data_IF_174931706217
#
_entry.id   IF_174931706217
#
_cell.length_a   1.000
_cell.length_b   1.000
_cell.length_c   1.000
_cell.angle_alpha   90.00
_cell.angle_beta   90.00
_cell.angle_gamma   90.00
#
_symmetry.space_group_name_H-M   'P 1'
#
loop_
_entity.id
_entity.type
_entity.pdbx_description
1 polymer ?
#
# COMPACT_ATOMS: atom_id res chain seq x y z
N UNK A 1 -17.68 -16.58 -13.36
CA UNK A 1 -17.43 -16.02 -14.05
C UNK A 1 -16.06 -15.44 -14.83
N UNK A 2 -15.80 -16.56 -16.00
CA UNK A 2 -14.43 -16.14 -16.41
C UNK A 2 -14.17 -14.89 -17.25
N UNK A 3 -13.19 -14.07 -15.92
CA UNK A 3 -12.71 -13.03 -15.56
C UNK A 3 -11.52 -12.78 -16.46
N UNK A 4 -11.41 -13.04 -18.10
CA UNK A 4 -10.41 -12.67 -18.85
C UNK A 4 -10.73 -11.04 -19.28
N UNK A 5 -9.53 -10.52 -18.46
CA UNK A 5 -9.48 -9.29 -19.14
C UNK A 5 -7.94 -8.79 -20.07
N UNK A 6 -8.10 -8.36 -21.21
CA UNK A 6 -6.87 -8.09 -21.72
C UNK A 6 -6.32 -7.03 -21.18
N UNK A 7 -6.46 -6.38 -20.25
CA UNK A 7 -5.22 -6.00 -19.41
C UNK A 7 -4.14 -6.29 -19.17
N UNK A 8 -3.38 -5.66 -19.45
CA UNK A 8 -1.74 -5.63 -19.52
C UNK A 8 -1.38 -4.65 -18.63
N UNK A 9 -0.37 -4.94 -17.43
CA UNK A 9 -0.08 -4.46 -15.96
C UNK A 9 1.22 -3.29 -17.01
N UNK A 10 1.55 -3.53 -17.62
CA UNK A 10 3.23 -2.93 -18.13
C UNK A 10 3.04 -1.89 -19.34
N UNK A 11 1.76 -1.73 -19.81
CA UNK A 11 1.44 -0.83 -20.85
C UNK A 11 -0.14 0.20 -20.77
N UNK A 12 -1.15 -0.25 -19.74
CA UNK A 12 -2.46 -0.05 -19.45
C UNK A 12 -2.93 0.58 -18.44
N UNK A 13 -1.66 0.81 -16.87
CA UNK A 13 -1.38 1.48 -16.38
C UNK A 13 -0.77 2.37 -16.94
N UNK A 14 -1.93 4.08 -16.83
CA UNK A 14 -0.77 5.11 -16.89
C UNK A 14 -0.20 5.54 -16.19
N UNK A 15 0.85 6.54 -16.23
CA UNK A 15 1.86 7.06 -15.78
C UNK A 15 1.19 7.02 -14.28
N UNK A 16 2.03 7.34 -13.10
CA UNK A 16 1.80 7.52 -12.10
C UNK A 16 2.98 8.68 -11.49
N UNK A 17 3.04 9.37 -11.87
CA UNK A 17 4.05 10.72 -11.81
C UNK A 17 3.24 11.52 -11.15
N UNK A 18 4.02 11.87 -9.97
CA UNK A 18 3.28 12.75 -8.77
C UNK A 18 2.38 11.94 -8.06
N UNK A 19 1.84 10.37 -7.94
CA UNK A 19 1.48 9.81 -6.84
C UNK A 19 1.66 9.10 -5.85
N UNK A 20 1.28 9.56 -4.77
CA UNK A 20 1.57 8.68 -3.59
C UNK A 20 0.59 7.44 -3.62
N UNK A 21 1.10 6.02 -3.45
CA UNK A 21 0.43 5.08 -2.96
C UNK A 21 0.58 4.20 -1.63
N UNK A 22 -0.43 4.05 -1.23
CA UNK A 22 -0.19 2.88 0.26
C UNK A 22 -0.84 1.85 0.13
N UNK A 23 0.01 0.83 0.39
CA UNK A 23 -0.53 -0.98 -0.20
C UNK A 23 -0.19 -1.49 0.97
N UNK A 24 -1.49 -1.99 1.72
CA UNK A 24 -1.85 -2.72 3.07
C UNK A 24 -1.16 -4.58 2.85
N UNK A 25 -0.03 -4.87 3.29
CA UNK A 25 0.84 -6.57 3.45
C UNK A 25 1.37 -6.11 2.16
N UNK A 26 1.87 -5.43 1.43
CA UNK A 26 2.84 -5.60 0.28
C UNK A 26 4.28 -6.62 0.49
N UNK A 27 4.19 -7.56 1.07
CA UNK A 27 5.62 -7.87 1.66
C UNK A 27 5.21 -9.86 0.82
N UNK A 28 3.91 -9.59 0.30
CA UNK A 28 4.05 -10.92 -0.48
C UNK A 28 2.37 -10.82 -1.14
N UNK A 29 2.26 -12.03 -1.92
CA UNK A 29 1.12 -12.18 -2.57
C UNK A 29 0.46 -11.18 -3.99
N UNK A 30 -0.94 -11.15 -3.81
CA UNK A 30 -1.14 -10.36 -4.73
C UNK A 30 -0.41 -8.48 -4.70
N UNK A 31 -0.35 -8.36 -3.44
CA UNK A 31 0.08 -6.98 -2.81
C UNK A 31 1.55 -6.50 -3.11
N UNK A 32 2.34 -7.83 -3.32
CA UNK A 32 4.14 -7.69 -3.60
C UNK A 32 4.01 -7.29 -5.51
N UNK A 33 2.85 -8.20 -6.30
CA UNK A 33 2.79 -7.97 -7.32
C UNK A 33 2.21 -6.75 -7.79
N UNK A 34 1.33 -5.80 -6.60
CA UNK A 34 0.72 -4.65 -7.09
C UNK A 34 2.09 -3.50 -6.65
N UNK A 35 2.89 -3.81 -5.57
CA UNK A 35 4.17 -2.92 -5.28
C UNK A 35 4.94 -2.84 -7.04
N UNK A 36 5.86 -4.04 -7.21
CA UNK A 36 6.03 -4.41 -8.49
C UNK A 36 5.61 -3.64 -9.70
N UNK A 37 4.15 -3.80 -9.83
CA UNK A 37 3.20 -3.63 -10.93
C UNK A 37 3.74 -2.01 -11.27
N UNK A 38 3.01 -0.98 -10.04
CA UNK A 38 2.92 -0.07 -10.03
C UNK A 38 4.30 0.54 -9.82
N UNK A 39 5.47 0.14 -9.52
CA UNK A 39 6.76 1.07 -9.29
C UNK A 39 7.01 1.41 -10.77
N UNK A 40 6.95 0.36 -11.44
CA UNK A 40 7.23 0.39 -13.23
C UNK A 40 6.54 1.83 -13.81
N UNK A 41 5.58 2.44 -13.38
CA UNK A 41 4.69 3.29 -13.89
C UNK A 41 5.48 5.10 -13.17
N UNK A 42 6.21 5.07 -12.49
CA UNK A 42 7.04 6.19 -12.11
C UNK A 42 6.39 7.27 -11.11
N UNK A 43 5.64 6.16 -9.79
CA UNK A 43 5.04 7.03 -8.61
C UNK A 43 5.99 7.73 -8.24
N UNK A 44 5.03 8.90 -7.59
CA UNK A 44 6.34 9.76 -6.39
C UNK A 44 6.64 9.05 -5.15
N UNK A 45 5.76 8.13 -4.52
CA UNK A 45 5.91 7.10 -3.74
C UNK A 45 5.25 6.08 -3.76
N UNK A 46 5.71 4.98 -3.51
CA UNK A 46 4.45 3.50 -2.56
C UNK A 46 5.60 3.62 -1.27
N UNK A 47 4.30 3.63 -0.37
CA UNK A 47 4.22 3.42 1.30
C UNK A 47 3.44 1.24 0.84
N UNK A 48 4.38 0.41 1.89
CA UNK A 48 3.67 -0.86 1.99
C UNK A 48 3.97 -1.28 3.55
N UNK A 49 2.79 -2.10 3.82
CA UNK A 49 2.93 -2.53 5.22
C UNK A 49 3.44 -3.90 4.75
N UNK A 50 3.64 -4.35 6.05
CA UNK A 50 4.28 -5.87 6.33
C UNK A 50 5.11 -6.32 7.84
N UNK A 51 4.74 -8.17 7.93
CA UNK A 51 5.52 -8.05 8.87
C UNK A 51 6.75 -8.47 8.57
N UNK A 52 7.52 -9.19 7.25
CA UNK A 52 8.96 -9.47 7.46
C UNK A 52 9.63 -8.57 6.87
N UNK A 53 10.90 -8.32 7.46
CA UNK A 53 11.31 -7.28 7.11
C UNK A 53 12.39 -7.67 6.31
N UNK A 54 12.95 -9.06 6.18
CA UNK A 54 13.56 -9.29 4.86
C UNK A 54 13.05 -9.56 3.58
N UNK A 55 11.56 -9.73 4.20
CA UNK A 55 10.85 -9.93 2.69
C UNK A 55 10.58 -8.67 1.66
N UNK A 56 10.21 -7.48 3.01
CA UNK A 56 9.99 -6.17 2.52
C UNK A 56 11.44 -5.75 1.94
N UNK A 57 12.40 -5.87 2.48
CA UNK A 57 13.88 -5.18 2.05
C UNK A 57 14.56 -6.08 0.21
N UNK A 58 13.86 -7.39 0.62
CA UNK A 58 13.72 -7.84 -0.73
C UNK A 58 13.28 -7.36 -2.09
N UNK A 59 11.91 -6.65 -1.88
CA UNK A 59 11.03 -5.81 -2.62
C UNK A 59 11.79 -4.77 -2.72
N UNK A 60 11.68 -3.62 -2.16
CA UNK A 60 12.52 -2.66 -2.34
C UNK A 60 14.06 -2.95 -2.94
N UNK A 61 14.79 -3.31 -3.02
CA UNK A 61 15.87 -3.82 -3.78
C UNK A 61 15.32 -4.25 -5.17
N UNK A 62 14.32 -4.96 -5.26
CA UNK A 62 13.64 -5.33 -6.70
C UNK A 62 13.29 -4.20 -7.48
N UNK A 63 12.21 -3.44 -6.69
CA UNK A 63 11.60 -2.37 -6.91
C UNK A 63 12.80 -1.51 -7.43
N UNK A 64 14.08 -0.82 -7.30
CA UNK A 64 15.07 0.06 -7.45
C UNK A 64 15.82 -0.71 -8.34
N UNK A 65 16.09 -1.94 -8.84
CA UNK A 65 16.73 -3.02 -9.53
C UNK A 65 16.04 -2.35 -10.80
N UNK A 66 14.45 -2.65 -11.12
CA UNK A 66 14.06 -2.03 -12.14
C UNK A 66 14.13 -0.81 -12.28
N UNK A 67 14.21 0.04 -12.02
CA UNK A 67 14.75 1.95 -12.19
C UNK A 67 15.58 1.96 -12.67
N UNK A 68 17.35 1.30 -12.72
CA UNK A 68 18.39 1.15 -13.39
C UNK A 68 18.50 1.24 -14.57
N UNK A 69 17.57 1.42 -15.46
CA UNK A 69 17.04 1.51 -17.01
C UNK A 69 16.72 3.24 -17.36
N UNK A 70 15.85 3.99 -16.54
CA UNK A 70 15.64 4.96 -16.79
C UNK A 70 15.58 6.06 -15.67
N UNK A 71 16.34 7.17 -15.52
CA UNK A 71 16.41 8.33 -15.03
C UNK A 71 17.02 9.00 -13.56
N UNK A 72 18.32 9.04 -13.56
CA UNK A 72 19.01 9.39 -12.47
C UNK A 72 18.10 10.39 -11.72
N UNK A 73 17.89 10.34 -10.69
CA UNK A 73 18.21 11.30 -9.43
C UNK A 73 18.93 10.63 -7.71
N UNK A 74 19.12 11.88 -7.05
CA UNK A 74 20.30 11.63 -6.25
C UNK A 74 19.83 10.91 -4.66
N UNK A 75 21.09 9.68 -4.50
CA UNK A 75 21.18 9.28 -3.75
C UNK A 75 20.98 10.30 -1.99
N UNK A 76 19.86 9.69 -0.95
CA UNK A 76 19.85 9.98 0.12
C UNK A 76 20.30 9.07 1.22
N UNK A 77 21.04 9.33 2.23
CA UNK A 77 21.40 8.63 2.79
C UNK A 77 20.74 7.69 3.90
N UNK A 78 20.93 6.10 4.16
CA UNK A 78 20.82 5.19 5.18
C UNK A 78 20.04 5.53 6.08
N UNK A 79 18.34 5.54 6.02
CA UNK A 79 17.19 4.92 6.93
C UNK A 79 16.35 3.89 5.76
N UNK A 80 15.66 3.25 6.05
CA UNK A 80 15.18 2.52 5.35
C UNK A 80 13.96 3.06 4.49
N UNK A 81 13.81 4.00 4.31
CA UNK A 81 13.29 5.08 3.16
C UNK A 81 14.31 5.36 1.88
N UNK A 82 14.67 4.39 0.71
CA UNK A 82 14.94 5.14 -0.75
C UNK A 82 14.29 5.74 -1.26
N UNK A 83 14.34 6.82 -2.57
CA UNK A 83 13.63 7.47 -3.10
C UNK A 83 12.50 6.32 -3.63
N UNK A 84 11.30 6.82 -3.47
CA UNK A 84 10.10 6.43 -4.48
C UNK A 84 9.08 5.08 -3.55
N UNK A 85 9.97 4.32 -2.47
CA UNK A 85 9.01 3.34 -1.80
C UNK A 85 9.90 3.48 -0.82
N UNK A 86 8.94 3.00 0.38
CA UNK A 86 9.44 2.94 1.80
C UNK A 86 8.11 1.64 2.25
N UNK A 87 8.58 1.04 3.87
CA UNK A 87 7.86 0.05 3.89
C UNK A 87 7.89 0.47 5.49
N UNK A 88 6.77 -0.01 5.92
CA UNK A 88 6.18 0.25 7.10
C UNK A 88 5.59 -0.71 7.76
N UNK A 89 6.93 -1.68 9.00
CA UNK A 89 6.75 -2.38 9.73
C UNK A 89 5.51 -2.99 10.14
N UNK A 90 4.47 -2.39 11.00
CA UNK A 90 3.38 -2.54 11.79
C UNK A 90 2.42 -3.80 11.37
N UNK A 91 2.44 -4.75 12.08
CA UNK A 91 1.00 -5.91 11.72
C UNK A 91 -0.78 -5.42 11.91
N UNK A 92 -1.27 -5.45 10.68
CA UNK A 92 -2.73 -4.94 11.26
C UNK A 92 -3.57 -5.93 11.80
N UNK A 93 -3.16 -6.16 13.09
CA UNK A 93 -3.40 -7.00 14.48
C UNK A 93 -4.07 -6.06 15.58
N UNK A 94 -3.92 -5.12 15.46
CA UNK A 94 -4.24 -4.11 16.66
C UNK A 94 -4.41 -2.73 16.36
N UNK A 95 -5.33 -2.07 17.27
CA UNK A 95 -5.80 -1.16 17.64
C UNK A 95 -4.41 -0.13 17.66
N UNK A 96 -3.88 -0.26 18.25
CA UNK A 96 -2.38 0.37 18.41
C UNK A 96 -1.74 0.05 17.05
N UNK A 97 -1.50 -0.55 16.45
CA UNK A 97 -0.62 -1.25 15.95
C UNK A 97 -1.20 -0.95 14.61
N UNK A 98 -2.47 -0.06 13.87
CA UNK A 98 -2.64 0.18 13.16
C UNK A 98 -2.95 1.86 12.76
N UNK A 99 -2.74 2.47 14.30
CA UNK A 99 -2.49 3.98 14.40
C UNK A 99 -0.95 4.01 14.30
N UNK A 100 -0.18 3.07 14.67
CA UNK A 100 1.04 4.07 14.70
C UNK A 100 1.86 3.31 13.02
N UNK A 101 0.99 2.83 12.07
CA UNK A 101 1.06 2.64 10.72
C UNK A 101 0.61 4.27 10.18
N UNK A 102 -0.24 4.22 10.53
CA UNK A 102 -1.00 5.96 10.16
C UNK A 102 -0.01 7.15 10.47
N UNK A 103 0.35 7.19 11.58
CA UNK A 103 1.22 7.61 12.06
C UNK A 103 2.61 7.87 11.40
N UNK A 104 3.28 6.95 10.96
CA UNK A 104 4.31 6.77 10.29
C UNK A 104 4.00 6.85 8.26
N UNK A 105 3.19 7.03 8.17
CA UNK A 105 2.63 7.95 7.05
C UNK A 105 2.73 9.30 7.38
N UNK A 106 3.88 9.79 6.48
CA UNK A 106 4.68 11.03 6.65
C UNK A 106 4.32 11.56 4.95
N UNK A 107 3.40 11.88 4.09
CA UNK A 107 3.25 12.71 3.32
C UNK A 107 1.86 13.42 3.18
N UNK A 108 1.84 14.42 2.52
CA UNK A 108 0.80 15.21 2.62
C UNK A 108 -0.27 14.90 1.79
N UNK A 109 -0.03 13.92 1.06
CA UNK A 109 -0.68 13.45 0.03
C UNK A 109 -0.73 12.18 0.13
N UNK A 110 -1.97 11.51 -0.78
CA UNK A 110 -2.49 9.80 -0.94
C UNK A 110 -3.49 9.82 -2.24
N UNK A 111 -2.74 9.32 -3.16
CA UNK A 111 -3.61 9.36 -4.52
C UNK A 111 -4.31 8.10 -4.32
N UNK A 112 -3.60 6.64 -3.66
CA UNK A 112 -4.07 5.39 -4.08
C UNK A 112 -3.98 4.57 -2.49
N UNK A 113 -5.25 4.46 -2.00
CA UNK A 113 -5.14 3.38 -0.90
C UNK A 113 -5.44 1.93 -1.06
N UNK A 114 -4.74 0.73 -1.64
CA UNK A 114 -4.96 0.00 -1.39
C UNK A 114 -5.09 -1.26 -0.07
N UNK A 115 -6.48 -1.27 0.41
CA UNK A 115 -6.63 -2.33 1.36
C UNK A 115 -6.79 -3.67 1.11
N UNK A 116 -5.95 -4.53 1.23
CA UNK A 116 -5.99 -6.15 1.07
C UNK A 116 -5.46 -6.70 1.95
N UNK A 117 -4.73 -6.53 3.16
CA UNK A 117 -4.26 -7.31 4.29
C UNK A 117 -5.60 -8.17 4.60
N UNK A 118 -5.52 -9.25 4.75
CA UNK A 118 -6.80 -10.08 5.07
C UNK A 118 -5.78 -11.71 5.55
N UNK A 119 -6.50 -12.64 6.85
CA UNK A 119 -5.80 -13.65 6.68
C UNK A 119 -6.82 -14.68 7.02
N UNK A 120 -7.14 -15.66 6.57
CA UNK A 120 -7.75 -17.10 6.48
C UNK A 120 -7.57 -18.39 7.14
N UNK A 121 -8.52 -18.81 7.34
CA UNK A 121 -7.84 -20.27 8.01
C UNK A 121 -7.03 -20.00 9.31
N UNK A 122 -7.16 -19.10 10.15
CA UNK A 122 -6.96 -19.22 11.48
C UNK A 122 -7.66 -20.42 12.41
N UNK A 123 -7.07 -20.58 13.33
CA UNK A 123 -7.66 -21.17 14.73
C UNK A 123 -8.99 -20.06 14.98
N UNK A 124 -10.03 -20.43 15.84
CA UNK A 124 -10.53 -18.90 16.45
C UNK A 124 -9.24 -17.99 17.84
N UNK A 125 -9.36 -17.19 17.37
CA UNK A 125 -7.93 -16.19 17.91
C UNK A 125 -8.76 -14.92 18.29
N UNK A 126 -8.54 -14.41 19.36
CA UNK A 126 -9.02 -12.78 19.41
C UNK A 126 -7.77 -11.60 19.39
N UNK A 127 -7.88 -10.70 19.35
CA UNK A 127 -7.19 -9.76 18.55
C UNK A 127 -6.73 -9.24 20.45
N UNK A 128 -5.18 -8.45 20.50
CA UNK A 128 -4.75 -7.73 21.37
C UNK A 128 -6.14 -7.15 21.91
N UNK A 129 -7.00 -6.39 21.20
CA UNK A 129 -8.19 -5.43 21.83
C UNK A 129 -9.24 -6.10 21.90
N UNK A 130 -9.75 -7.66 22.16
CA UNK A 130 -11.21 -8.40 22.07
C UNK A 130 -11.58 -8.58 20.81
N UNK A 131 -11.57 -8.27 20.11
CA UNK A 131 -12.28 -8.48 18.96
C UNK A 131 -11.87 -9.88 18.35
N UNK A 132 -13.15 -10.40 17.32
CA UNK A 132 -12.59 -11.85 16.87
C UNK A 132 -10.88 -11.24 15.96
N UNK A 133 -10.22 -12.19 15.43
CA UNK A 133 -9.19 -11.72 14.98
C UNK A 133 -9.34 -11.49 13.29
N UNK A 134 -10.29 -12.19 12.90
CA UNK A 134 -10.04 -12.30 11.45
C UNK A 134 -11.42 -11.52 10.79
N UNK A 135 -11.97 -10.74 12.00
CA UNK A 135 -13.25 -9.63 11.78
C UNK A 135 -11.94 -8.47 11.97
N UNK A 136 -11.27 -8.45 12.79
CA UNK A 136 -10.32 -7.32 12.92
C UNK A 136 -9.82 -7.25 11.93
N UNK A 137 -8.58 -8.04 11.51
CA UNK A 137 -7.65 -8.37 10.59
C UNK A 137 -8.46 -7.42 8.71
N UNK A 138 -9.13 -8.10 8.59
CA UNK A 138 -9.88 -8.33 7.54
C UNK A 138 -10.84 -7.39 7.14
N UNK A 139 -11.21 -6.65 8.27
CA UNK A 139 -12.16 -5.37 7.94
C UNK A 139 -11.72 -3.88 9.02
N UNK A 140 -11.85 -4.48 10.27
CA UNK A 140 -12.03 -3.43 11.44
C UNK A 140 -10.99 -2.79 11.32
N UNK A 141 -9.60 -2.91 11.07
CA UNK A 141 -8.39 -2.68 11.07
C UNK A 141 -8.19 -1.61 9.74
N UNK A 142 -8.76 -2.22 8.62
CA UNK A 142 -8.55 -1.09 7.34
C UNK A 142 -10.18 -0.09 7.22
N UNK A 143 -10.94 -0.14 7.86
CA UNK A 143 -11.85 0.80 8.44
C UNK A 143 -11.08 1.93 9.51
N UNK A 144 -10.49 1.88 10.41
CA UNK A 144 -9.52 2.46 11.21
C UNK A 144 -8.20 2.77 10.65
N UNK A 145 -7.87 2.39 9.86
CA UNK A 145 -6.57 3.05 8.90
C UNK A 145 -7.25 4.07 8.01
N UNK A 146 -8.01 3.68 6.67
CA UNK A 146 -9.22 4.84 6.55
C UNK A 146 -9.34 5.62 6.99
N UNK A 147 -9.83 6.04 8.37
CA UNK A 147 -10.23 6.86 9.19
C UNK A 147 -9.12 7.57 9.63
N UNK A 148 -8.16 7.18 10.17
CA UNK A 148 -7.21 7.74 10.82
C UNK A 148 -6.57 8.70 9.32
N UNK A 149 -6.27 8.07 7.93
CA UNK A 149 -6.10 9.08 6.56
C UNK A 149 -6.74 9.68 6.21
N UNK A 150 -8.39 9.68 6.79
CA UNK A 150 -9.18 10.36 5.95
C UNK A 150 -8.51 11.58 5.66
N UNK A 151 -8.28 12.45 6.92
CA UNK A 151 -7.94 13.72 6.79
C UNK A 151 -6.40 14.32 5.29
N UNK A 152 -5.71 12.92 4.89
CA UNK A 152 -4.92 13.47 3.79
C UNK A 152 -5.74 12.89 2.50
N UNK A 153 -6.08 12.02 2.88
CA UNK A 153 -7.21 11.76 1.47
C UNK A 153 -8.31 12.73 0.90
N UNK A 154 -8.87 13.41 2.05
CA UNK A 154 -9.82 14.67 1.52
C UNK A 154 -8.77 15.62 0.95
N UNK A 155 -7.70 16.12 1.57
CA UNK A 155 -6.62 17.50 0.96
C UNK A 155 -6.37 16.86 -0.40
N UNK A 156 -6.09 15.30 -0.57
CA UNK A 156 -5.34 14.84 -2.10
C UNK A 156 -6.61 14.72 -2.92
N UNK A 157 -7.84 14.74 -2.50
CA UNK A 157 -9.10 14.67 -3.05
C UNK A 157 -9.39 16.56 -3.65
N UNK A 158 -9.67 17.20 -3.21
CA UNK A 158 -9.75 18.81 -2.92
C UNK A 158 -8.66 19.50 -3.84
N UNK A 159 -7.15 18.73 -4.24
CA UNK A 159 -6.05 19.17 -4.66
C UNK A 159 -5.84 19.16 -5.75
N UNK A 160 -7.12 17.82 -6.70
CA UNK A 160 -6.92 17.58 -7.82
C UNK A 160 -7.95 18.27 -8.73
N UNK A 161 -7.44 19.41 -9.79
CA UNK A 161 -7.76 20.22 -10.68
C UNK A 161 -8.10 19.91 -12.11
N UNK A 162 -7.43 18.53 -12.78
CA UNK A 162 -7.74 18.08 -13.48
C UNK A 162 -8.08 16.50 -13.83
N UNK A 163 -9.59 16.53 -14.71
CA UNK A 163 -10.06 15.12 -14.82
C UNK A 163 -8.80 14.62 -15.88
N UNK A 164 -8.66 13.24 -15.91
CA UNK A 164 -9.23 11.71 -15.13
C UNK A 164 -8.48 11.73 -13.76
N UNK A 165 -7.51 12.64 -13.35
CA UNK A 165 -7.11 12.33 -11.98
C UNK A 165 -7.99 12.59 -10.97
N UNK A 166 -7.94 11.04 -10.21
CA UNK A 166 -8.41 11.09 -8.94
C UNK A 166 -7.67 10.33 -7.76
N UNK A 167 -8.17 10.07 -6.44
CA UNK A 167 -8.26 9.81 -5.23
C UNK A 167 -8.96 8.51 -5.21
N UNK A 168 -8.64 7.01 -4.89
CA UNK A 168 -9.19 6.14 -4.84
C UNK A 168 -8.78 5.66 -3.78
N UNK A 169 -9.81 4.78 -2.96
CA UNK A 169 -9.91 3.95 -1.82
C UNK A 169 -9.86 2.17 -3.08
N UNK A 170 -9.14 1.09 -2.39
CA UNK A 170 -9.58 -0.11 -3.17
C UNK A 170 -9.49 -0.96 -1.99
N UNK A 171 -10.69 -1.19 -1.17
CA UNK A 171 -10.72 -2.76 -0.73
C UNK A 171 -10.98 -3.73 -1.48
N UNK A 172 -10.08 -4.73 -1.57
CA UNK A 172 -10.13 -6.17 -1.54
C UNK A 172 -11.33 -6.70 -0.73
N UNK A 173 -11.60 -8.04 -1.63
CA UNK A 173 -12.50 -8.39 -1.28
C UNK A 173 -12.43 -9.60 -1.57
N UNK A 174 -13.69 -10.69 -0.79
CA UNK A 174 -14.19 -12.07 -1.96
C UNK A 174 -15.64 -12.47 -1.17
N UNK A 175 -15.99 -12.89 -2.46
CA UNK A 175 -17.70 -13.31 -2.62
C UNK A 175 -17.97 -14.50 -1.48
N UNK A 176 -17.03 -15.14 -0.73
CA UNK A 176 -16.68 -16.51 -0.12
C UNK A 176 -16.27 -17.81 -1.37
#
# INVERSE_FOLDING_TARGET
>A
MLGVTDFNPDTDIPSLAGKVIFITEGTAGLDRESVLALAKHDPAHIFFTGRNTEAAQALINEVQNQDSGNSGNARVPATTAVPGITFLKPDMTSLATVKAIAAKFAHDRLDLLICNTGIMVNPPAVSKDCFNLQFFVNYFAHALLIRTLFPVLQRTAAAIVNPPNDMRIVNLTSTG
#
